data_IF_023986249344
#
_entry.id   IF_023986249344
#
_cell.length_a   1.000
_cell.length_b   1.000
_cell.length_c   1.000
_cell.angle_alpha   90.00
_cell.angle_beta   90.00
_cell.angle_gamma   90.00
#
_symmetry.space_group_name_H-M   'P 1'
#
loop_
_entity.id
_entity.type
_entity.pdbx_description
1 polymer ?
#
# COMPACT_ATOMS: atom_id res chain seq x y z
N UNK A 1 -7.56 -4.06 15.17
CA UNK A 1 -5.81 -2.89 16.21
C UNK A 1 -5.47 -2.77 14.31
N UNK A 2 -5.87 -3.05 13.49
CA UNK A 2 -4.42 -3.10 12.23
C UNK A 2 -2.97 -3.00 12.32
N UNK A 3 -2.69 -3.60 13.59
CA UNK A 3 -1.68 -4.06 13.45
C UNK A 3 -0.89 -5.31 13.11
N UNK A 4 0.26 -4.54 12.33
CA UNK A 4 1.11 -5.78 11.62
C UNK A 4 2.58 -6.10 12.03
N UNK A 5 2.61 -7.60 11.85
CA UNK A 5 3.56 -8.16 12.91
C UNK A 5 4.76 -8.62 11.48
N UNK A 6 5.98 -8.84 11.71
CA UNK A 6 6.24 -9.70 11.02
C UNK A 6 7.82 -10.29 12.10
N UNK A 7 8.40 -11.32 11.60
CA UNK A 7 9.63 -11.73 11.98
C UNK A 7 10.35 -12.67 10.82
N UNK A 8 11.52 -13.50 11.55
CA UNK A 8 12.24 -14.34 10.16
C UNK A 8 13.59 -13.48 10.28
N UNK A 9 14.22 -13.74 9.10
CA UNK A 9 15.01 -13.04 8.40
C UNK A 9 15.01 -11.37 7.88
N UNK A 10 16.52 -10.90 8.02
CA UNK A 10 16.28 -9.12 7.66
C UNK A 10 17.29 -8.27 7.68
N UNK A 11 17.89 -9.12 6.74
CA UNK A 11 19.15 -8.58 6.52
C UNK A 11 19.26 -8.22 5.28
N UNK A 12 18.14 -7.95 4.82
CA UNK A 12 17.69 -6.98 3.83
C UNK A 12 16.39 -5.50 3.87
N UNK A 13 16.37 -5.60 5.41
CA UNK A 13 15.41 -4.88 5.46
C UNK A 13 14.08 -5.51 5.83
N UNK A 14 13.81 -6.63 4.79
CA UNK A 14 12.27 -7.13 4.86
C UNK A 14 11.74 -7.26 5.92
N UNK A 15 11.91 -7.05 6.69
CA UNK A 15 10.64 -7.13 7.99
C UNK A 15 9.80 -5.64 8.17
N UNK A 16 10.54 -4.48 7.45
CA UNK A 16 9.88 -3.47 7.98
C UNK A 16 9.56 -2.22 9.03
N UNK A 17 10.67 -3.05 10.03
CA UNK A 17 10.49 -2.71 11.34
C UNK A 17 11.51 -1.58 11.57
N UNK A 18 12.45 -0.97 10.39
CA UNK A 18 13.44 0.54 11.00
C UNK A 18 14.53 -0.49 10.80
N UNK A 19 14.62 -1.85 10.68
CA UNK A 19 16.25 -2.49 11.37
C UNK A 19 15.99 -3.42 10.29
N UNK A 20 17.67 -4.06 10.36
CA UNK A 20 17.99 -4.96 9.77
C UNK A 20 18.62 -5.95 10.79
N UNK A 21 17.82 -5.92 11.84
CA UNK A 21 18.13 -7.24 13.05
C UNK A 21 16.58 -8.40 12.65
N UNK A 22 17.27 -9.78 12.33
CA UNK A 22 16.24 -10.78 12.07
C UNK A 22 15.51 -11.06 13.49
N UNK A 23 14.53 -11.24 13.65
CA UNK A 23 13.72 -11.94 14.54
C UNK A 23 12.80 -13.25 14.72
N UNK A 24 13.27 -13.89 15.65
CA UNK A 24 12.93 -15.31 16.04
C UNK A 24 11.42 -15.08 16.63
N UNK A 25 11.07 -13.68 16.97
CA UNK A 25 9.65 -13.52 17.23
C UNK A 25 8.47 -12.13 16.98
N UNK A 26 7.85 -12.64 16.50
CA UNK A 26 6.71 -11.47 16.50
C UNK A 26 6.86 -9.73 16.50
N UNK A 27 7.29 -9.02 15.52
CA UNK A 27 7.56 -7.86 16.04
C UNK A 27 6.39 -6.70 15.33
N UNK A 28 6.05 -5.98 16.26
CA UNK A 28 4.92 -4.48 15.40
C UNK A 28 5.94 -3.84 14.58
N UNK A 29 5.76 -3.99 13.54
CA UNK A 29 6.55 -2.92 12.22
C UNK A 29 6.25 -1.06 12.49
N UNK A 30 5.29 -1.36 12.72
CA UNK A 30 4.64 0.47 12.76
C UNK A 30 3.95 0.67 11.64
N UNK A 31 3.33 -0.42 11.39
CA UNK A 31 2.36 -0.04 9.84
C UNK A 31 1.35 1.17 9.93
N UNK A 32 1.44 2.01 9.26
CA UNK A 32 0.29 3.01 9.55
C UNK A 32 -1.02 2.90 9.28
N UNK A 33 -1.59 2.97 10.73
CA UNK A 33 -2.81 2.72 11.09
C UNK A 33 -3.80 3.44 10.05
N UNK A 34 -4.07 4.18 9.48
CA UNK A 34 -5.03 5.07 8.83
C UNK A 34 -5.09 4.30 7.25
N UNK A 35 -4.21 2.95 7.17
CA UNK A 35 -4.58 1.87 5.81
C UNK A 35 -4.59 0.78 6.49
N UNK A 36 -5.63 0.59 5.68
CA UNK A 36 -6.65 -0.72 5.94
C UNK A 36 -5.80 -1.66 5.01
N UNK A 37 -4.86 -3.17 5.56
CA UNK A 37 -4.46 -3.91 4.61
C UNK A 37 -5.41 -4.70 3.75
N UNK A 38 -5.22 -5.02 2.35
CA UNK A 38 -6.27 -5.94 1.37
C UNK A 38 -5.21 -6.47 1.38
N UNK A 39 -4.07 -6.59 1.05
CA UNK A 39 -2.89 -7.89 0.40
C UNK A 39 -1.36 -7.47 1.33
N UNK A 40 -0.96 -8.26 1.62
CA UNK A 40 0.30 -8.28 1.71
C UNK A 40 0.98 -9.62 1.02
N UNK A 41 2.34 -9.40 0.35
CA UNK A 41 3.09 -10.16 -0.33
C UNK A 41 4.48 -10.15 -0.41
N UNK A 42 5.27 -11.06 0.18
CA UNK A 42 6.82 -11.09 0.65
C UNK A 42 7.74 -11.91 -0.74
N UNK A 43 8.68 -11.68 -1.61
CA UNK A 43 9.47 -12.71 -2.41
C UNK A 43 10.70 -13.09 -1.63
N UNK A 44 10.61 -14.43 -1.15
CA UNK A 44 12.06 -14.76 -0.54
C UNK A 44 13.61 -14.47 -1.06
N UNK A 45 13.41 -14.70 -2.65
CA UNK A 45 14.52 -14.39 -3.44
C UNK A 45 14.91 -13.43 -3.42
N UNK A 46 13.45 -12.16 -3.89
CA UNK A 46 13.94 -10.69 -4.10
C UNK A 46 14.30 -9.96 -2.62
N UNK A 47 13.54 -10.57 -1.12
CA UNK A 47 13.92 -9.60 -0.02
C UNK A 47 13.28 -8.50 -0.09
N UNK A 48 11.80 -8.39 -0.73
CA UNK A 48 11.42 -7.40 -0.25
C UNK A 48 9.73 -7.77 0.24
N UNK A 49 8.93 -7.09 0.42
CA UNK A 49 7.48 -7.19 0.97
C UNK A 49 6.90 -5.94 0.37
N UNK A 50 5.61 -6.21 -0.35
CA UNK A 50 4.67 -5.51 -0.65
C UNK A 50 3.20 -5.28 0.28
N UNK A 51 2.97 -4.65 0.20
CA UNK A 51 0.93 -4.01 0.75
C UNK A 51 0.40 -3.20 0.05
N UNK A 52 -0.47 -4.18 -0.18
CA UNK A 52 -1.75 -3.11 -1.26
C UNK A 52 -3.06 -2.70 0.17
N UNK A 53 -3.27 -1.74 -0.22
CA UNK A 53 -4.57 -1.27 0.84
C UNK A 53 -5.87 -0.96 0.46
N UNK A 54 -6.93 -1.38 0.93
CA UNK A 54 -8.44 -0.98 0.84
C UNK A 54 -8.39 -0.26 0.19
N UNK A 55 -8.10 1.31 0.14
CA UNK A 55 -7.78 2.48 -0.76
C UNK A 55 -7.11 2.20 -2.21
N UNK A 56 -6.34 1.18 -2.32
CA UNK A 56 -5.54 1.29 -3.67
C UNK A 56 -4.05 1.85 -3.46
N UNK A 57 -3.76 2.46 -2.19
CA UNK A 57 -2.12 2.65 -2.03
C UNK A 57 -1.43 1.71 -1.92
N UNK A 58 0.05 1.58 -2.30
CA UNK A 58 1.21 0.45 -2.57
C UNK A 58 1.97 0.95 -1.88
N UNK A 59 2.07 0.27 -0.40
CA UNK A 59 3.64 0.66 0.15
C UNK A 59 4.86 -1.02 -0.63
N UNK A 60 5.58 -0.39 -0.42
CA UNK A 60 6.43 -1.31 -0.83
C UNK A 60 7.96 -1.41 0.66
N UNK A 61 8.83 -2.22 1.22
CA UNK A 61 10.58 -2.33 2.10
C UNK A 61 10.79 -3.23 1.63
N UNK A 62 12.05 -2.97 2.10
CA UNK A 62 13.18 -4.19 1.91
C UNK A 62 14.47 -3.89 0.76
N UNK A 63 14.53 -4.73 0.09
CA UNK A 63 16.05 -4.96 -0.93
C UNK A 63 15.35 -4.15 -2.00
N UNK A 64 16.30 -3.31 -2.61
CA UNK A 64 15.70 -2.79 -3.69
C UNK A 64 16.59 -2.04 -5.02
N UNK A 65 18.04 -2.73 -4.71
CA UNK A 65 18.56 -2.59 -5.55
C UNK A 65 18.67 -2.49 -7.40
N UNK A 66 17.31 -2.96 -7.62
CA UNK A 66 16.58 -3.31 -8.97
C UNK A 66 15.86 -2.38 -8.63
N UNK A 67 15.18 -1.62 -8.30
CA UNK A 67 14.12 -0.87 -7.68
C UNK A 67 12.55 -1.45 -7.82
N UNK A 68 13.03 -2.62 -7.16
CA UNK A 68 11.64 -3.21 -6.48
C UNK A 68 10.71 -2.24 -5.67
N UNK A 69 11.24 -1.50 -5.13
CA UNK A 69 10.40 -0.55 -4.47
C UNK A 69 9.55 0.42 -5.03
N UNK A 70 9.41 0.28 -6.54
CA UNK A 70 9.25 1.59 -7.06
C UNK A 70 8.67 2.80 -6.58
N UNK A 71 9.55 3.16 -5.62
CA UNK A 71 9.70 4.23 -5.39
C UNK A 71 10.38 5.40 -5.80
N UNK A 72 10.96 5.20 -7.16
CA UNK A 72 12.02 6.12 -7.86
C UNK A 72 13.24 5.95 -7.65
N UNK A 73 13.70 5.27 -6.80
CA UNK A 73 15.05 4.65 -6.08
C UNK A 73 15.55 3.77 -5.96
N UNK A 74 16.95 3.27 -5.95
CA UNK A 74 17.53 2.19 -6.18
C UNK A 74 17.76 1.54 -4.26
N UNK A 75 17.53 2.27 -3.53
CA UNK A 75 18.04 2.14 -1.98
C UNK A 75 17.24 1.03 -1.23
N UNK A 76 17.56 0.41 -0.83
CA UNK A 76 16.78 -0.63 0.37
C UNK A 76 16.11 0.01 1.32
N UNK A 77 15.07 -0.53 1.91
CA UNK A 77 13.87 0.52 2.98
C UNK A 77 13.82 -0.70 3.82
N UNK A 78 14.28 -0.21 5.11
CA UNK A 78 13.50 -0.88 6.58
C UNK A 78 12.36 -0.42 6.69
N UNK A 79 11.67 0.62 6.24
CA UNK A 79 10.60 0.64 6.59
C UNK A 79 9.48 1.11 5.28
N UNK A 80 8.34 1.06 5.20
CA UNK A 80 7.30 0.94 4.65
C UNK A 80 7.62 2.16 3.50
N UNK A 81 7.31 2.36 2.09
CA UNK A 81 7.86 3.56 1.27
C UNK A 81 6.44 3.57 0.14
N UNK A 82 6.35 4.55 0.22
CA UNK A 82 5.07 4.46 -1.64
C UNK A 82 5.99 4.38 -2.53
N UNK A 83 5.09 3.60 -3.59
CA UNK A 83 5.57 3.23 -4.64
C UNK A 83 4.92 4.64 -5.44
N UNK A 84 6.13 5.35 -6.48
CA UNK A 84 6.01 6.25 -7.15
C UNK A 84 4.67 5.97 -8.67
N UNK A 85 3.54 6.99 -8.15
CA UNK A 85 2.66 6.62 -8.68
C UNK A 85 1.26 6.39 -7.84
N UNK A 86 1.45 5.97 -7.01
CA UNK A 86 0.33 5.65 -5.81
C UNK A 86 0.81 6.56 -4.88
N UNK A 87 0.70 7.46 -4.84
CA UNK A 87 0.70 9.07 -4.05
C UNK A 87 -0.89 8.84 -3.68
N UNK A 88 -1.14 8.89 -2.20
CA UNK A 88 -2.34 8.17 -1.91
C UNK A 88 -3.06 9.33 -1.98
N UNK A 89 -3.27 9.83 -3.01
CA UNK A 89 -4.69 10.57 -3.17
C UNK A 89 -5.63 9.58 -3.01
N UNK A 90 -6.78 9.33 -2.15
CA UNK A 90 -8.23 8.61 -1.90
C UNK A 90 -8.69 9.07 -3.05
N UNK A 91 -9.02 7.83 -3.88
CA UNK A 91 -10.03 8.23 -5.08
C UNK A 91 -11.01 8.94 -4.75
N UNK A 92 -10.95 10.25 -5.25
CA UNK A 92 -12.57 10.91 -5.04
C UNK A 92 -13.49 9.96 -4.55
N UNK A 93 -13.87 10.18 -3.83
CA UNK A 93 -14.78 9.72 -3.23
C UNK A 93 -15.90 9.52 -4.18
N UNK A 94 -16.01 8.50 -5.04
CA UNK A 94 -17.62 8.45 -6.42
C UNK A 94 -18.77 8.36 -5.40
N UNK A 95 -18.74 9.73 -4.93
CA UNK A 95 -20.21 9.88 -4.51
C UNK A 95 -20.71 9.75 -6.23
N UNK A 96 -21.97 8.54 -6.28
CA UNK A 96 -22.60 8.35 -7.58
C UNK A 96 -22.68 9.94 -7.89
N UNK A 97 -22.24 10.52 -9.06
CA UNK A 97 -23.07 11.18 -9.71
C UNK A 97 -24.27 10.82 -10.04
N UNK A 98 -25.81 11.72 -8.94
CA UNK A 98 -26.88 11.18 -9.20
C UNK A 98 -27.12 11.47 -10.66
N UNK A 99 -27.73 10.21 -11.23
CA UNK A 99 -28.35 10.26 -12.69
C UNK A 99 -28.94 11.33 -12.89
N UNK A 100 -28.84 11.70 -13.99
CA UNK A 100 -29.37 13.47 -14.59
C UNK A 100 -30.55 12.75 -14.58
N UNK A 101 -31.81 13.28 -13.63
CA UNK A 101 -33.48 13.44 -13.49
C UNK A 101 -33.94 13.69 -15.38
N UNK A 102 -34.25 12.77 -15.74
CA UNK A 102 -35.33 12.96 -16.97
C UNK A 102 -35.75 14.36 -16.58
N UNK A 103 -35.09 15.43 -18.02
CA UNK A 103 -36.03 16.79 -18.06
C UNK A 103 -37.84 16.33 -18.21
N UNK A 104 -38.51 18.01 -17.63
CA UNK A 104 -39.68 17.15 -18.51
C UNK A 104 -40.29 16.75 -19.52
N UNK A 105 -40.84 15.83 -19.83
CA UNK A 105 -41.73 15.65 -21.20
C UNK A 105 -42.42 16.85 -21.81
N UNK A 106 -41.97 17.51 -22.08
CA UNK A 106 -43.30 18.28 -22.98
C UNK A 106 -44.37 18.02 -23.58
N UNK A 107 -45.37 17.44 -23.00
CA UNK A 107 -46.77 16.92 -23.39
C UNK A 107 -46.94 18.20 -24.63
N UNK A 108 -47.00 17.81 -26.35
CA UNK A 108 -47.59 18.52 -27.08
C UNK A 108 -49.09 18.79 -26.71
N UNK A 109 -49.16 20.18 -26.54
CA UNK A 109 -50.40 20.70 -26.78
C UNK A 109 -51.39 20.34 -27.87
N UNK A 110 -52.10 19.79 -27.73
CA UNK A 110 -53.29 19.19 -28.97
C UNK A 110 -54.06 20.58 -29.21
#
# INVERSE_FOLDING_TARGET
>A
DRTVYAWGENSQCQLGDGTKTQRSSPVDIGFPKQYEIASLASDGVGEETHVTTSDGAVMSWGFNNYGQLGDGTKTPSCTPVFTTGSEGTPLPSLTPTPLPTPGPTSEAVM
#
